data_IF_563418665777
#
_entry.id   IF_563418665777
#
_cell.length_a   1.000
_cell.length_b   1.000
_cell.length_c   1.000
_cell.angle_alpha   90.00
_cell.angle_beta   90.00
_cell.angle_gamma   90.00
#
_symmetry.space_group_name_H-M   'P 1'
#
loop_
_entity.id
_entity.type
_entity.pdbx_description
1 polymer ?
#
# COMPACT_ATOMS: atom_id res chain seq x y z
N UNK A 1 16.00 -9.49 -32.72
CA UNK A 1 15.08 -9.63 -31.61
C UNK A 1 14.25 -8.84 -31.28
N UNK A 2 12.56 -9.28 -30.65
CA UNK A 2 11.38 -8.54 -30.31
C UNK A 2 11.71 -7.66 -29.03
N UNK A 3 12.50 -7.62 -28.53
CA UNK A 3 13.01 -6.19 -27.67
C UNK A 3 12.78 -6.42 -26.40
N UNK A 4 12.48 -8.15 -25.81
CA UNK A 4 12.37 -8.19 -24.47
C UNK A 4 14.05 -8.02 -23.54
N UNK A 5 13.78 -7.42 -22.40
CA UNK A 5 15.35 -6.95 -21.41
C UNK A 5 15.07 -8.86 -20.49
N UNK A 6 14.08 -9.15 -20.00
CA UNK A 6 14.62 -10.35 -19.37
C UNK A 6 13.31 -11.18 -19.81
N UNK A 7 13.24 -12.19 -19.13
CA UNK A 7 12.70 -13.64 -19.54
C UNK A 7 11.48 -12.94 -18.65
N UNK A 8 10.66 -12.64 -17.27
CA UNK A 8 10.20 -12.00 -16.71
C UNK A 8 9.07 -11.09 -18.06
N UNK A 9 9.69 -10.09 -18.67
CA UNK A 9 9.32 -9.15 -19.23
C UNK A 9 8.23 -10.33 -20.42
N UNK A 10 9.12 -11.17 -20.93
CA UNK A 10 8.63 -12.19 -21.80
C UNK A 10 7.35 -12.78 -21.70
N UNK A 11 7.39 -13.40 -19.94
CA UNK A 11 6.83 -14.06 -19.24
C UNK A 11 5.33 -12.95 -19.04
N UNK A 12 5.27 -11.94 -18.88
CA UNK A 12 4.26 -11.25 -18.38
C UNK A 12 3.24 -10.97 -19.93
N UNK A 13 3.91 -10.43 -20.89
CA UNK A 13 3.67 -10.32 -22.22
C UNK A 13 3.00 -11.97 -23.06
N UNK A 14 3.70 -12.83 -22.39
CA UNK A 14 2.74 -13.87 -22.76
C UNK A 14 1.47 -14.34 -22.21
N UNK A 15 1.50 -13.65 -20.92
CA UNK A 15 0.31 -14.37 -20.15
C UNK A 15 -1.04 -12.82 -20.91
N UNK A 16 -0.16 -11.62 -21.41
CA UNK A 16 -1.46 -10.56 -21.80
C UNK A 16 -1.83 -11.04 -22.89
N UNK A 17 -1.43 -11.90 -24.28
CA UNK A 17 -1.37 -12.27 -25.23
C UNK A 17 -2.52 -13.31 -25.10
N UNK A 18 -2.65 -14.34 -23.90
CA UNK A 18 -3.20 -15.26 -23.72
C UNK A 18 -4.30 -15.05 -23.49
N UNK A 19 -4.50 -13.92 -22.74
CA UNK A 19 -5.60 -13.22 -21.78
C UNK A 19 -6.41 -12.44 -23.27
N UNK A 20 -5.69 -12.01 -23.97
CA UNK A 20 -6.54 -11.50 -25.11
C UNK A 20 -7.24 -12.21 -26.05
N UNK A 21 -6.60 -13.40 -26.25
CA UNK A 21 -7.04 -14.65 -27.41
C UNK A 21 -8.32 -14.85 -26.86
N UNK A 22 -7.91 -15.69 -25.28
CA UNK A 22 -9.14 -16.28 -24.51
C UNK A 22 -10.50 -14.99 -24.93
N UNK A 23 -9.74 -14.22 -24.56
CA UNK A 23 -11.52 -12.54 -25.02
C UNK A 23 -12.27 -12.77 -26.52
N UNK A 24 -11.19 -13.28 -27.50
CA UNK A 24 -11.33 -13.11 -28.37
C UNK A 24 -12.06 -14.59 -29.42
N UNK A 25 -11.39 -15.53 -28.59
CA UNK A 25 -11.78 -16.89 -29.39
C UNK A 25 -12.78 -17.59 -28.85
N UNK A 26 -12.83 -16.97 -27.53
CA UNK A 26 -14.50 -17.62 -26.40
C UNK A 26 -15.38 -16.08 -26.47
N UNK A 27 -15.54 -15.32 -27.30
CA UNK A 27 -16.30 -13.96 -27.29
C UNK A 27 -17.93 -14.48 -26.70
N UNK A 28 -18.09 -15.53 -27.67
CA UNK A 28 -19.90 -15.76 -27.06
C UNK A 28 -20.01 -16.63 -25.77
N UNK A 29 -18.77 -17.68 -25.82
CA UNK A 29 -19.17 -17.87 -23.98
C UNK A 29 -18.80 -17.01 -23.21
N UNK A 30 -17.58 -16.10 -23.38
CA UNK A 30 -17.81 -14.87 -22.38
C UNK A 30 -19.28 -14.18 -21.75
N UNK A 31 -19.67 -13.82 -23.03
CA UNK A 31 -20.98 -12.73 -23.08
C UNK A 31 -21.97 -13.62 -21.93
N UNK A 32 -22.20 -14.90 -22.13
CA UNK A 32 -23.37 -16.06 -21.55
C UNK A 32 -23.06 -15.57 -19.96
N UNK A 33 -21.67 -14.77 -19.66
CA UNK A 33 -21.35 -15.71 -17.96
C UNK A 33 -22.15 -14.35 -17.47
N UNK A 34 -22.77 -14.71 -16.27
CA UNK A 34 -22.95 -13.66 -14.99
C UNK A 34 -22.05 -12.57 -14.54
N UNK A 35 -20.77 -12.86 -14.62
CA UNK A 35 -19.62 -12.22 -14.34
C UNK A 35 -18.25 -12.14 -15.32
N UNK A 36 -17.92 -11.21 -15.61
CA UNK A 36 -16.68 -10.77 -16.51
C UNK A 36 -15.88 -12.02 -16.11
N UNK A 37 -14.67 -12.65 -16.94
CA UNK A 37 -13.87 -13.03 -16.69
C UNK A 37 -12.28 -12.16 -16.62
N UNK A 38 -12.49 -12.03 -15.69
CA UNK A 38 -10.97 -11.41 -15.04
C UNK A 38 -9.64 -12.29 -15.79
N UNK A 39 -8.82 -11.67 -15.89
CA UNK A 39 -7.83 -11.70 -17.27
C UNK A 39 -6.47 -10.57 -16.58
N UNK A 40 -6.76 -9.56 -15.52
CA UNK A 40 -5.86 -9.33 -15.34
C UNK A 40 -4.81 -9.76 -13.95
N UNK A 41 -3.43 -9.11 -14.06
CA UNK A 41 -2.79 -9.92 -13.27
C UNK A 41 -1.74 -8.92 -12.86
N UNK A 42 -1.76 -8.66 -11.27
CA UNK A 42 -0.26 -8.05 -10.96
C UNK A 42 1.11 -8.33 -10.85
N UNK A 43 1.93 -7.49 -10.94
CA UNK A 43 3.01 -8.07 -11.13
C UNK A 43 3.89 -7.78 -10.28
N UNK A 44 4.89 -8.12 -9.42
CA UNK A 44 5.78 -7.82 -8.03
C UNK A 44 6.97 -7.81 -8.61
N UNK A 45 7.81 -7.59 -8.28
CA UNK A 45 9.55 -7.26 -7.92
C UNK A 45 10.05 -7.41 -6.67
N UNK A 46 11.05 -8.47 -6.64
CA UNK A 46 11.31 -8.74 -4.65
C UNK A 46 12.14 -7.17 -5.29
N UNK A 47 12.42 -6.41 -4.04
CA UNK A 47 13.48 -5.89 -3.92
C UNK A 47 13.52 -5.73 -2.25
N UNK A 48 14.62 -5.18 -1.29
CA UNK A 48 14.89 -5.18 -0.02
C UNK A 48 14.24 -4.25 0.46
N UNK A 49 13.90 -4.29 1.25
CA UNK A 49 13.11 -3.39 2.13
C UNK A 49 12.79 -1.93 2.40
N UNK A 50 11.97 -1.91 2.21
CA UNK A 50 10.85 -0.25 2.13
C UNK A 50 11.72 1.00 3.36
N UNK A 51 12.15 -0.19 4.25
CA UNK A 51 12.76 0.71 5.75
C UNK A 51 14.52 1.22 5.52
N UNK A 52 14.51 2.23 6.17
CA UNK A 52 16.02 2.30 6.32
C UNK A 52 16.75 1.47 7.30
N UNK A 53 17.30 1.32 7.18
CA UNK A 53 19.13 0.51 8.27
C UNK A 53 18.84 1.70 9.20
N UNK A 54 18.35 1.39 10.30
CA UNK A 54 18.46 2.72 11.65
C UNK A 54 19.75 2.12 12.46
N UNK A 55 19.66 0.67 12.90
CA UNK A 55 20.01 -0.29 13.73
C UNK A 55 21.95 -0.09 13.35
N UNK A 56 22.23 1.15 13.58
CA UNK A 56 23.83 1.19 13.84
C UNK A 56 24.49 1.14 15.29
N UNK A 57 26.14 0.87 15.11
CA UNK A 57 26.63 0.99 16.17
C UNK A 57 26.77 2.54 16.51
N UNK A 58 27.00 2.94 17.45
CA UNK A 58 27.47 4.62 17.69
C UNK A 58 28.54 4.91 17.14
N UNK A 59 29.68 4.18 16.78
CA UNK A 59 30.88 4.63 16.11
C UNK A 59 30.56 4.82 14.83
N UNK A 60 29.59 4.04 13.92
CA UNK A 60 29.38 4.09 12.47
C UNK A 60 28.32 5.41 12.06
N UNK A 61 27.99 6.37 13.18
CA UNK A 61 26.85 7.24 13.10
C UNK A 61 27.93 8.29 12.85
N UNK A 62 28.00 9.39 11.89
CA UNK A 62 28.31 10.37 11.69
C UNK A 62 27.37 11.62 11.62
N UNK A 63 27.69 12.93 12.18
CA UNK A 63 27.10 13.62 12.54
C UNK A 63 26.25 14.52 11.05
N UNK A 64 26.53 14.14 10.16
CA UNK A 64 25.91 14.48 8.57
C UNK A 64 24.41 13.64 8.24
N UNK A 65 24.66 12.19 8.94
CA UNK A 65 23.68 11.32 8.12
C UNK A 65 22.51 11.43 9.87
N UNK A 66 22.38 12.29 10.89
CA UNK A 66 21.78 12.55 11.77
C UNK A 66 20.47 12.85 11.13
N UNK A 67 20.22 13.93 9.84
CA UNK A 67 19.17 14.38 9.14
C UNK A 67 18.19 13.04 8.52
N UNK A 68 19.19 11.76 7.90
CA UNK A 68 18.62 11.46 6.95
C UNK A 68 18.15 9.78 7.72
N UNK A 69 18.41 9.90 9.04
CA UNK A 69 17.77 8.82 10.14
C UNK A 69 16.28 9.34 10.61
N UNK A 70 15.95 10.91 10.25
CA UNK A 70 14.56 11.44 10.71
C UNK A 70 13.35 10.46 9.99
N UNK A 71 13.69 10.10 9.07
CA UNK A 71 12.57 9.27 8.57
C UNK A 71 13.69 7.74 8.34
N UNK A 72 12.34 7.16 8.61
CA UNK A 72 12.35 5.47 8.60
C UNK A 72 12.19 4.85 7.28
N UNK A 73 11.77 5.84 6.27
CA UNK A 73 11.54 4.96 5.26
C UNK A 73 12.34 5.78 4.17
N UNK A 74 13.07 4.56 3.22
CA UNK A 74 14.07 5.04 2.06
C UNK A 74 13.00 5.83 1.29
N UNK A 75 13.86 7.36 0.59
CA UNK A 75 13.25 7.68 -0.24
C UNK A 75 12.69 7.32 -1.76
N UNK A 76 13.33 6.43 -2.21
CA UNK A 76 13.05 5.84 -3.75
C UNK A 76 11.88 4.86 -3.29
N UNK A 77 11.14 5.06 -2.70
CA UNK A 77 9.98 3.80 -2.36
C UNK A 77 8.68 4.85 -2.54
N UNK A 78 7.73 4.40 -3.12
CA UNK A 78 6.24 4.37 -3.82
C UNK A 78 5.53 4.28 -2.26
N UNK A 79 4.18 5.00 -2.30
CA UNK A 79 2.97 4.67 -1.49
C UNK A 79 2.41 3.28 -1.41
N UNK A 80 2.55 2.65 -3.00
CA UNK A 80 1.91 1.48 -2.79
C UNK A 80 3.38 0.80 -2.95
N UNK A 81 4.71 0.50 -3.12
CA UNK A 81 5.36 -0.50 -2.59
C UNK A 81 5.27 -0.85 -0.74
N UNK A 82 4.84 0.68 -0.14
CA UNK A 82 4.24 0.71 1.38
C UNK A 82 3.63 -0.09 1.66
N UNK A 83 2.23 0.38 0.81
CA UNK A 83 1.48 -0.20 0.88
C UNK A 83 0.95 -2.58 0.83
N UNK A 84 2.32 -2.63 -0.19
CA UNK A 84 2.48 -4.24 -0.40
C UNK A 84 2.74 -5.24 0.59
N UNK A 85 4.43 -3.79 0.92
CA UNK A 85 5.31 -4.51 1.97
C UNK A 85 3.97 -4.52 3.35
N UNK A 86 3.33 -3.31 4.30
CA UNK A 86 2.45 -3.54 4.71
C UNK A 86 1.50 -4.75 5.10
N UNK A 87 0.33 -4.77 3.67
CA UNK A 87 0.00 -5.73 3.54
C UNK A 87 0.33 -7.52 4.06
N UNK A 88 1.62 -8.07 3.33
CA UNK A 88 2.74 -9.02 3.25
C UNK A 88 2.63 -9.28 5.01
N UNK A 89 3.34 -8.01 6.02
CA UNK A 89 3.52 -7.59 7.10
C UNK A 89 2.61 -8.13 7.74
N UNK A 90 0.79 -7.64 7.67
CA UNK A 90 -0.15 -8.56 8.24
C UNK A 90 -0.72 -9.41 7.78
N UNK A 91 0.02 -10.41 6.56
CA UNK A 91 -0.53 -12.12 6.35
C UNK A 91 -1.88 -11.55 5.17
N UNK A 92 -2.04 -10.47 4.75
CA UNK A 92 -3.15 -9.84 3.72
C UNK A 92 -2.12 -10.42 2.32
N UNK A 93 -3.48 -11.51 1.59
CA UNK A 93 -3.06 -11.98 0.70
C UNK A 93 -3.11 -10.61 -0.55
N UNK A 94 -2.40 -10.68 -1.94
CA UNK A 94 -2.36 -9.57 -2.78
C UNK A 94 -3.13 -9.57 -3.50
N UNK A 95 -4.34 -10.56 -3.72
CA UNK A 95 -5.42 -10.69 -4.98
C UNK A 95 -6.35 -9.78 -3.98
N UNK A 96 -6.41 -9.00 -2.94
CA UNK A 96 -7.46 -8.43 -2.04
C UNK A 96 -7.71 -7.33 -3.56
N UNK A 97 -9.16 -6.96 -3.45
CA UNK A 97 -8.95 -5.74 -3.91
C UNK A 97 -8.69 -4.33 -3.19
N UNK A 98 -8.04 -3.58 -4.26
CA UNK A 98 -7.36 -2.53 -3.59
C UNK A 98 -8.43 -1.19 -4.03
N UNK A 99 -9.01 0.06 -3.49
CA UNK A 99 -9.71 1.01 -4.15
C UNK A 99 -8.56 2.06 -3.56
N UNK A 100 -8.42 3.15 -4.39
CA UNK A 100 -7.70 4.30 -3.77
C UNK A 100 -8.87 5.25 -3.92
N UNK A 101 -8.67 6.31 -2.96
CA UNK A 101 -9.72 7.66 -2.76
C UNK A 101 -8.77 8.91 -2.49
N UNK A 102 -9.15 10.12 -3.30
CA UNK A 102 -8.53 11.37 -2.20
C UNK A 102 -9.64 11.93 -1.32
N UNK A 103 -9.24 11.86 -0.05
CA UNK A 103 -9.55 12.56 0.86
C UNK A 103 -8.65 14.19 1.43
N UNK A 104 -8.93 15.01 0.76
CA UNK A 104 -8.76 16.66 0.63
C UNK A 104 -7.57 15.97 -0.56
N UNK A 105 -6.18 16.51 0.20
CA UNK A 105 -4.79 16.18 -0.62
C UNK A 105 -4.40 14.44 -0.13
N UNK A 106 -5.39 14.03 0.35
CA UNK A 106 -4.42 13.28 0.71
C UNK A 106 -4.97 11.48 -0.28
N UNK A 107 -4.22 10.46 -0.28
CA UNK A 107 -4.28 9.03 -0.85
C UNK A 107 -4.38 8.24 -0.06
N UNK A 108 -5.46 7.52 0.08
CA UNK A 108 -5.77 6.68 1.12
C UNK A 108 -6.60 5.33 -0.27
N UNK A 109 -5.96 4.61 0.60
CA UNK A 109 -5.69 3.00 -0.01
C UNK A 109 -6.76 2.20 0.93
N UNK A 110 -7.79 1.71 0.66
CA UNK A 110 -8.73 0.52 1.07
C UNK A 110 -8.78 -0.91 0.61
N UNK A 111 -7.76 -1.42 1.26
CA UNK A 111 -8.02 -3.05 0.97
C UNK A 111 -9.03 -3.93 1.96
N UNK A 112 -9.43 -4.95 0.78
CA UNK A 112 -10.98 -5.49 1.33
C UNK A 112 -12.05 -4.83 1.74
N UNK A 113 -12.33 -3.53 1.40
CA UNK A 113 -13.33 -2.18 1.75
C UNK A 113 -12.75 -1.64 3.00
N UNK A 114 -12.42 -2.90 4.22
CA UNK A 114 -12.38 -2.07 5.34
C UNK A 114 -11.39 -3.24 6.01
N UNK A 115 -10.18 -4.06 5.96
CA UNK A 115 -9.83 -5.05 6.47
C UNK A 115 -8.36 -4.36 6.53
N UNK A 116 -8.34 -2.83 5.57
CA UNK A 116 -6.73 -2.44 6.53
C UNK A 116 -7.23 -1.15 5.10
N UNK A 117 -6.76 -0.35 6.28
CA UNK A 117 -7.11 1.43 5.83
C UNK A 117 -5.93 1.99 5.70
N UNK A 118 -5.46 2.55 4.47
CA UNK A 118 -3.61 3.02 5.18
C UNK A 118 -3.31 4.71 4.28
N UNK A 119 -2.56 5.10 5.00
CA UNK A 119 -2.55 6.72 3.95
C UNK A 119 -0.33 6.81 4.34
N UNK A 120 -0.18 7.34 3.41
CA UNK A 120 1.34 7.14 3.99
C UNK A 120 1.38 8.58 3.05
N UNK A 121 0.94 9.63 2.80
CA UNK A 121 1.14 11.33 2.51
C UNK A 121 1.85 11.64 3.72
N UNK A 122 1.92 12.55 4.22
CA UNK A 122 2.46 13.61 5.06
C UNK A 122 1.56 14.18 5.57
N UNK A 123 1.44 14.72 6.55
CA UNK A 123 0.33 15.00 7.40
C UNK A 123 -1.06 14.92 7.43
N UNK A 124 -1.41 14.04 8.36
CA UNK A 124 -2.86 13.64 8.67
C UNK A 124 -3.98 14.39 9.54
N UNK A 125 -4.71 15.39 8.76
CA UNK A 125 -5.86 16.29 9.27
C UNK A 125 -6.33 15.04 10.11
N UNK A 126 -7.63 16.08 11.23
CA UNK A 126 -8.49 14.83 12.17
C UNK A 126 -9.37 14.90 11.00
N UNK A 127 -9.74 15.56 9.76
CA UNK A 127 -11.09 14.83 8.92
C UNK A 127 -10.78 13.80 8.21
N UNK A 128 -9.40 13.30 7.96
CA UNK A 128 -8.98 12.47 7.20
C UNK A 128 -9.26 11.31 7.98
N UNK A 129 -9.04 11.04 9.25
CA UNK A 129 -9.14 10.11 10.49
C UNK A 129 -10.46 9.98 10.43
N UNK A 130 -11.66 11.11 10.56
CA UNK A 130 -13.09 11.09 10.40
C UNK A 130 -13.77 9.96 9.46
N UNK A 131 -12.77 10.12 7.94
CA UNK A 131 -13.32 9.61 6.48
C UNK A 131 -12.82 8.27 6.74
N UNK A 132 -11.83 8.13 7.29
CA UNK A 132 -11.18 6.01 7.34
C UNK A 132 -12.21 5.94 8.87
N UNK A 133 -12.64 6.25 10.02
CA UNK A 133 -13.64 5.63 10.57
C UNK A 133 -14.84 5.21 10.34
N UNK A 134 -15.14 5.83 8.98
CA UNK A 134 -16.88 5.82 8.72
C UNK A 134 -16.71 4.03 8.14
N UNK A 135 -16.14 3.50 7.69
CA UNK A 135 -15.89 2.00 7.16
C UNK A 135 -15.78 1.42 8.13
N UNK A 136 -15.75 1.47 9.46
CA UNK A 136 -15.14 0.57 10.58
C UNK A 136 -13.43 0.21 10.15
N UNK A 137 -12.55 0.26 9.65
CA UNK A 137 -11.57 -0.47 9.61
C UNK A 137 -11.13 -1.67 10.46
N UNK A 138 -11.03 -3.08 10.25
CA UNK A 138 -9.92 -3.45 11.00
C UNK A 138 -8.57 -3.27 11.40
N UNK A 139 -7.95 -2.24 10.32
CA UNK A 139 -6.43 -2.01 10.81
C UNK A 139 -6.30 -0.67 9.90
N UNK A 140 -5.73 0.39 10.67
CA UNK A 140 -5.57 1.74 9.90
C UNK A 140 -3.77 1.78 9.85
N UNK A 141 -3.25 1.99 8.57
CA UNK A 141 -1.71 2.35 8.44
C UNK A 141 -1.15 3.41 7.92
N UNK A 142 -0.43 4.30 9.20
CA UNK A 142 0.17 5.22 8.41
C UNK A 142 2.17 5.24 8.53
N UNK A 143 2.37 6.03 7.92
CA UNK A 143 3.74 6.28 7.91
C UNK A 143 4.38 7.04 9.34
N UNK A 144 5.17 6.56 9.91
CA UNK A 144 5.69 7.57 11.17
C UNK A 144 5.52 8.94 10.99
N UNK A 145 6.24 9.40 9.90
CA UNK A 145 6.85 10.59 9.19
C UNK A 145 5.44 11.32 9.06
N UNK A 146 4.09 10.76 8.53
CA UNK A 146 2.85 11.50 8.51
C UNK A 146 2.44 12.22 9.66
N UNK A 147 3.19 12.09 10.28
CA UNK A 147 2.69 12.96 11.77
C UNK A 147 3.64 13.97 12.38
N UNK A 148 3.41 15.15 12.42
CA UNK A 148 4.72 16.10 12.72
C UNK A 148 4.95 16.39 14.36
N UNK A 149 4.39 15.49 15.22
CA UNK A 149 4.71 15.59 16.86
C UNK A 149 4.07 13.92 17.11
N UNK A 150 4.49 13.71 18.51
CA UNK A 150 4.12 12.39 19.07
C UNK A 150 2.31 12.98 19.87
N UNK A 151 2.26 14.23 19.96
CA UNK A 151 1.13 14.80 20.57
C UNK A 151 0.05 14.46 19.42
N UNK A 152 0.78 14.41 17.96
CA UNK A 152 -0.36 14.64 16.98
C UNK A 152 -1.02 12.93 16.48
N UNK A 153 0.22 12.02 16.62
CA UNK A 153 0.02 10.63 16.50
C UNK A 153 -1.06 10.19 17.90
N UNK A 154 -0.25 10.40 18.97
CA UNK A 154 -1.37 10.02 20.10
C UNK A 154 -2.96 10.86 20.11
N UNK A 155 -3.33 11.74 19.97
CA UNK A 155 -4.59 12.35 19.33
C UNK A 155 -5.24 12.08 18.20
N UNK A 156 -4.37 11.37 17.00
CA UNK A 156 -4.83 10.62 16.16
C UNK A 156 -5.58 9.03 16.58
N UNK A 157 -4.35 8.44 17.41
CA UNK A 157 -4.91 7.29 17.82
C UNK A 157 -6.23 7.22 18.72
N UNK A 158 -6.11 8.03 19.50
CA UNK A 158 -7.49 8.58 20.76
C UNK A 158 -8.24 9.03 19.84
N UNK A 159 -8.66 9.56 18.90
CA UNK A 159 -9.75 9.95 17.74
C UNK A 159 -10.29 8.96 17.36
N UNK A 160 -9.72 8.00 17.04
CA UNK A 160 -9.42 6.84 15.99
C UNK A 160 -10.33 6.10 16.48
N UNK A 161 -9.31 5.13 17.93
CA UNK A 161 -10.14 4.81 18.84
C UNK A 161 -11.50 4.66 19.08
N UNK A 162 -11.75 6.29 19.87
CA UNK A 162 -13.48 7.00 19.53
C UNK A 162 -14.32 6.50 18.82
N UNK A 163 -14.01 6.71 17.52
CA UNK A 163 -14.90 6.34 16.36
C UNK A 163 -14.80 5.21 16.04
N UNK A 164 -14.31 4.56 15.88
CA UNK A 164 -14.16 3.00 16.10
C UNK A 164 -13.35 2.48 16.98
N UNK A 165 -13.66 1.80 18.43
CA UNK A 165 -12.66 1.12 19.43
C UNK A 165 -12.21 0.29 18.90
N UNK A 166 -12.17 -0.91 17.79
CA UNK A 166 -12.10 -1.84 17.39
C UNK A 166 -10.67 -2.10 16.71
N UNK A 167 -10.95 -1.07 16.08
CA UNK A 167 -9.59 -0.27 14.73
C UNK A 167 -8.25 -1.14 15.48
N UNK A 168 -7.07 -1.46 14.91
CA UNK A 168 -5.91 -1.40 15.92
C UNK A 168 -5.07 -0.92 14.56
N UNK A 169 -4.61 0.91 15.14
CA UNK A 169 -3.86 1.34 14.58
C UNK A 169 -2.19 1.02 14.16
N UNK A 170 -1.50 0.90 13.24
CA UNK A 170 -0.29 0.74 13.18
C UNK A 170 0.46 1.70 12.62
N UNK A 171 1.51 2.10 12.57
CA UNK A 171 2.78 2.96 12.36
C UNK A 171 3.86 2.77 12.31
N UNK A 172 4.30 2.95 10.65
CA UNK A 172 5.29 1.85 10.23
C UNK A 172 6.70 3.15 9.85
#
# INVERSE_FOLDING_TARGET
KAGYRTIAELGRERIRRAASKIKTDYADKLAERESPLDTGFRAYTVADTAFLDVEKHPSELEQGRLLELANNIKNDRTPEDLLTQVMLGLGLTLDLPIETKQVGTNTVFYVAHNALVACFDEAIPTTLIDEMAKCQPLQVAFKDGSFGSDDALINAETHLKRLSPDTILSVI
#
